data_IF_526103850622
#
_entry.id   IF_526103850622
#
_cell.length_a   1.000
_cell.length_b   1.000
_cell.length_c   1.000
_cell.angle_alpha   90.00
_cell.angle_beta   90.00
_cell.angle_gamma   90.00
#
_symmetry.space_group_name_H-M   'P 1'
#
loop_
_entity.id
_entity.type
_entity.pdbx_description
1 polymer ?
#
# COMPACT_ATOMS: atom_id res chain seq x y z
N UNK A 1 -1.73 -11.12 -11.72
CA UNK A 1 -1.74 -10.58 -10.41
C UNK A 1 -1.74 -9.79 -9.70
N UNK A 2 -2.67 -9.73 -8.42
CA UNK A 2 -3.13 -8.23 -8.44
C UNK A 2 -1.77 -7.10 -7.27
N UNK A 3 -2.10 -6.11 -7.68
CA UNK A 3 -1.12 -5.05 -6.61
C UNK A 3 -1.97 -4.67 -5.48
N UNK A 4 -1.20 -4.40 -4.40
CA UNK A 4 -1.83 -3.76 -3.42
C UNK A 4 -1.01 -2.43 -2.58
N UNK A 5 -2.05 -1.54 -2.74
CA UNK A 5 -1.51 -0.50 -2.21
C UNK A 5 -1.84 0.20 -0.60
N UNK A 6 -1.10 0.30 0.30
CA UNK A 6 -1.97 0.82 1.57
C UNK A 6 -1.77 2.22 1.55
N UNK A 7 -2.80 3.19 2.17
CA UNK A 7 -3.08 4.49 2.48
C UNK A 7 -4.35 4.53 3.28
N UNK A 8 -4.06 6.01 3.88
CA UNK A 8 -4.92 6.65 4.72
C UNK A 8 -6.61 6.42 4.15
N UNK A 9 -7.49 6.19 4.99
CA UNK A 9 -9.08 6.44 5.07
C UNK A 9 -9.00 7.66 4.03
N UNK A 10 -8.71 8.74 4.84
CA UNK A 10 -9.03 10.11 4.65
C UNK A 10 -8.71 10.55 3.23
N UNK A 11 -7.67 9.44 2.25
CA UNK A 11 -7.17 9.57 1.09
C UNK A 11 -8.35 9.48 -0.11
N UNK A 12 -9.08 7.94 0.37
CA UNK A 12 -9.63 7.37 -0.43
C UNK A 12 -10.69 7.96 -1.02
N UNK A 13 -11.62 9.11 -0.61
CA UNK A 13 -12.49 10.11 -2.02
C UNK A 13 -11.62 10.55 -2.75
N UNK A 14 -10.33 10.96 -2.10
CA UNK A 14 -9.69 11.81 -3.71
C UNK A 14 -9.45 10.74 -4.72
N UNK A 15 -8.58 9.89 -4.20
CA UNK A 15 -8.40 8.35 -4.90
C UNK A 15 -9.45 7.84 -5.95
N UNK A 16 -10.52 7.59 -5.53
CA UNK A 16 -11.56 6.96 -5.92
C UNK A 16 -12.00 8.38 -7.12
N UNK A 17 -11.82 9.37 -7.00
CA UNK A 17 -12.55 10.82 -7.74
C UNK A 17 -11.30 10.64 -8.63
N UNK A 18 -10.03 10.63 -8.46
CA UNK A 18 -8.86 11.39 -9.61
C UNK A 18 -7.85 10.12 -10.09
N UNK A 19 -7.60 8.51 -9.03
CA UNK A 19 -7.21 7.77 -9.56
C UNK A 19 -5.87 7.65 -8.78
N UNK A 20 -5.75 6.45 -8.66
CA UNK A 20 -4.10 6.47 -7.71
C UNK A 20 -3.14 6.97 -8.10
N UNK A 21 -2.52 8.34 -7.82
CA UNK A 21 -1.50 8.78 -8.32
C UNK A 21 -1.09 9.99 -8.20
N UNK A 22 -0.01 10.61 -8.34
CA UNK A 22 0.16 12.24 -8.43
C UNK A 22 0.06 12.71 -10.11
N UNK A 23 -0.76 13.40 -10.72
CA UNK A 23 -0.15 14.35 -11.83
C UNK A 23 1.07 14.84 -11.98
N UNK A 24 1.94 14.26 -12.28
CA UNK A 24 3.53 15.14 -12.53
C UNK A 24 3.98 15.25 -10.98
N UNK A 25 5.18 15.38 -11.15
CA UNK A 25 6.36 16.20 -9.89
C UNK A 25 5.42 16.05 -8.22
N UNK A 26 4.41 15.03 -8.48
CA UNK A 26 3.95 15.49 -6.73
C UNK A 26 5.40 15.04 -5.69
N UNK A 27 5.49 16.11 -4.76
CA UNK A 27 6.22 15.38 -3.55
C UNK A 27 6.04 14.09 -3.15
N UNK A 28 6.59 13.32 -2.82
CA UNK A 28 6.28 11.95 -2.99
C UNK A 28 5.68 12.35 -0.95
N UNK A 29 4.66 11.05 -0.34
CA UNK A 29 4.48 11.50 0.60
C UNK A 29 5.08 10.88 1.77
N UNK A 30 6.49 10.53 1.45
CA UNK A 30 7.60 10.47 2.53
C UNK A 30 9.32 11.33 1.99
N UNK A 31 9.47 11.62 2.67
CA UNK A 31 11.19 12.23 2.61
C UNK A 31 12.27 11.51 2.19
N UNK A 32 12.45 12.39 1.02
CA UNK A 32 13.93 11.46 0.43
C UNK A 32 13.27 10.10 -0.78
N UNK A 33 11.91 10.38 -0.85
CA UNK A 33 11.64 9.05 -1.72
C UNK A 33 11.04 10.01 -3.43
N UNK A 34 11.21 9.83 -4.53
CA UNK A 34 11.06 10.39 -5.66
C UNK A 34 9.64 10.03 -5.91
N UNK A 35 9.27 10.71 -7.15
CA UNK A 35 7.83 10.58 -7.38
C UNK A 35 7.39 9.22 -7.59
N UNK A 36 6.00 9.00 -7.87
CA UNK A 36 5.41 7.82 -7.44
C UNK A 36 4.25 7.20 -6.62
N UNK A 37 3.62 5.96 -6.47
CA UNK A 37 3.11 5.36 -5.53
C UNK A 37 3.50 4.14 -5.41
N UNK A 38 3.40 3.62 -4.13
CA UNK A 38 4.16 2.35 -3.66
C UNK A 38 3.31 1.15 -4.45
N UNK A 39 3.02 0.20 -4.78
CA UNK A 39 2.59 -0.91 -5.24
C UNK A 39 3.25 -1.86 -4.77
N UNK A 40 2.77 -3.25 -4.07
CA UNK A 40 3.12 -4.51 -3.68
C UNK A 40 2.50 -4.99 -4.41
N UNK A 41 3.50 -6.60 -4.44
CA UNK A 41 2.38 -7.67 -5.27
C UNK A 41 2.30 -8.59 -3.68
N UNK A 42 2.11 -8.12 -2.81
CA UNK A 42 1.87 -9.05 -1.30
C UNK A 42 1.27 -8.16 -0.71
N UNK A 43 -0.06 -8.71 -0.29
CA UNK A 43 -0.68 -7.52 0.31
C UNK A 43 -0.17 -7.46 1.64
N UNK A 44 0.56 -8.07 2.60
CA UNK A 44 1.33 -7.87 3.78
C UNK A 44 2.35 -6.91 3.82
N UNK A 45 2.92 -7.20 2.57
CA UNK A 45 4.10 -6.22 2.44
C UNK A 45 4.00 -4.86 2.14
N UNK A 46 2.37 -4.20 1.46
CA UNK A 46 1.86 -3.28 1.74
C UNK A 46 1.79 -2.43 2.77
N UNK A 47 1.55 -3.53 3.76
CA UNK A 47 1.59 -3.11 5.41
C UNK A 47 2.55 -2.94 5.87
N UNK A 48 3.79 -3.44 5.85
CA UNK A 48 4.83 -3.68 6.45
C UNK A 48 5.74 -1.65 6.02
N UNK A 49 5.65 -1.57 5.20
CA UNK A 49 5.76 -0.35 4.45
C UNK A 49 5.54 0.73 5.34
N UNK A 50 3.97 1.11 5.38
CA UNK A 50 3.43 2.01 6.35
C UNK A 50 3.89 1.82 7.63
N UNK A 51 4.05 0.79 8.49
CA UNK A 51 4.87 0.17 9.40
C UNK A 51 6.75 0.80 9.94
N UNK A 52 7.32 0.38 8.29
CA UNK A 52 8.80 1.38 8.35
C UNK A 52 8.57 2.50 8.20
N UNK A 53 7.88 3.05 7.52
CA UNK A 53 7.51 4.62 7.44
C UNK A 53 7.19 5.28 8.66
N UNK A 54 6.34 4.64 9.44
CA UNK A 54 5.79 5.38 10.88
C UNK A 54 7.19 4.96 11.48
N UNK A 55 8.18 4.24 11.83
CA UNK A 55 9.23 3.49 12.72
C UNK A 55 10.01 4.85 12.37
N UNK A 56 10.06 5.22 11.24
CA UNK A 56 11.44 6.54 10.64
C UNK A 56 10.58 7.78 10.78
N UNK A 57 9.66 7.94 10.53
CA UNK A 57 9.01 9.29 10.32
C UNK A 57 7.46 9.83 11.25
N UNK A 58 6.88 8.72 11.93
CA UNK A 58 6.11 8.75 12.98
C UNK A 58 6.31 9.66 13.63
N UNK A 59 4.77 10.44 14.37
CA UNK A 59 5.14 11.07 15.62
C UNK A 59 5.23 10.07 16.63
N UNK A 60 6.13 10.30 17.63
CA UNK A 60 6.42 9.40 19.33
C UNK A 60 5.43 9.75 19.72
N UNK A 61 4.72 10.68 20.18
CA UNK A 61 3.23 10.86 20.79
C UNK A 61 2.27 10.11 20.55
N UNK A 62 2.16 9.66 19.06
CA UNK A 62 0.89 9.52 18.87
C UNK A 62 1.08 7.48 19.19
N UNK A 63 -0.22 7.18 19.70
CA UNK A 63 -0.39 5.77 19.57
C UNK A 63 -0.54 4.95 17.82
N UNK A 64 0.31 3.85 18.30
CA UNK A 64 0.77 3.20 16.86
C UNK A 64 -0.98 2.51 15.99
N UNK A 65 -1.31 1.90 17.51
CA UNK A 65 -2.97 1.46 17.26
C UNK A 65 -3.51 2.24 16.47
N UNK A 66 -3.65 3.81 16.89
CA UNK A 66 -5.00 4.75 16.24
C UNK A 66 -4.29 4.80 15.10
N UNK A 67 -3.32 4.94 14.99
CA UNK A 67 -2.61 5.33 14.14
C UNK A 67 -3.17 4.78 12.53
N UNK A 68 -2.71 3.18 12.68
CA UNK A 68 -2.96 2.05 11.97
C UNK A 68 -4.84 1.68 11.83
N UNK A 69 -5.28 2.42 12.68
CA UNK A 69 -6.59 2.12 12.54
C UNK A 69 -7.48 2.56 11.23
N UNK A 70 -7.35 3.62 10.86
CA UNK A 70 -7.50 4.65 9.43
C UNK A 70 -6.90 3.97 8.39
N UNK A 71 -5.82 3.24 8.40
CA UNK A 71 -5.31 2.52 7.36
C UNK A 71 -6.19 1.69 6.52
N UNK A 72 -5.88 1.43 5.29
CA UNK A 72 -6.97 0.91 4.17
C UNK A 72 -5.84 -0.11 2.92
N UNK A 73 -6.50 -0.54 2.48
CA UNK A 73 -5.75 -1.24 0.76
C UNK A 73 -6.58 -1.49 0.27
N UNK A 74 -5.73 -1.04 -1.14
CA UNK A 74 -6.04 -0.71 -2.34
C UNK A 74 -6.12 -2.65 -2.95
N UNK A 75 -7.36 -3.24 -3.51
CA UNK A 75 -6.57 -3.84 -4.55
C UNK A 75 -6.82 -3.98 -5.96
N UNK A 76 -5.69 -4.10 -6.64
CA UNK A 76 -5.44 -3.36 -7.60
C UNK A 76 -5.28 -4.57 -8.77
N UNK A 77 -5.89 -4.53 -9.61
CA UNK A 77 -6.28 -5.31 -11.24
C UNK A 77 -4.59 -5.15 -11.66
N UNK A 78 -4.04 -6.39 -12.09
CA UNK A 78 -2.76 -5.92 -13.05
C UNK A 78 -3.20 -5.37 -14.18
N UNK A 79 -4.39 -5.97 -14.72
CA UNK A 79 -4.92 -5.44 -16.06
C UNK A 79 -4.57 -3.88 -16.24
N UNK A 80 -4.74 -3.04 -15.00
CA UNK A 80 -4.86 -1.48 -14.72
C UNK A 80 -3.57 -1.14 -14.64
N UNK A 81 -2.44 -1.63 -14.58
CA UNK A 81 -1.24 -1.42 -14.31
C UNK A 81 -0.24 -1.15 -15.87
N UNK A 82 0.26 -0.28 -16.36
CA UNK A 82 1.44 -0.31 -17.52
C UNK A 82 2.82 -0.83 -16.27
N UNK A 83 3.09 -2.06 -16.98
CA UNK A 83 4.60 -2.40 -16.15
C UNK A 83 5.36 -1.82 -16.59
N UNK A 84 5.45 -1.41 -17.75
CA UNK A 84 6.40 -0.12 -18.16
C UNK A 84 6.81 1.23 -17.42
N UNK A 85 6.23 1.48 -16.45
CA UNK A 85 5.91 2.72 -15.85
C UNK A 85 6.47 2.30 -13.99
N UNK A 86 6.07 0.81 -13.77
CA UNK A 86 7.21 0.09 -12.67
C UNK A 86 8.56 0.55 -12.64
N UNK A 87 9.15 0.96 -11.68
CA UNK A 87 10.46 1.28 -11.06
C UNK A 87 10.93 0.22 -9.97
N UNK A 88 12.09 0.19 -9.82
CA UNK A 88 12.63 -0.44 -8.09
C UNK A 88 12.58 0.73 -7.66
N UNK A 89 11.84 0.33 -6.12
CA UNK A 89 12.49 1.38 -4.87
C UNK A 89 13.86 1.76 -5.01
N UNK A 90 14.49 2.22 -4.34
CA UNK A 90 15.91 2.23 -3.93
C UNK A 90 16.50 2.08 -2.65
N UNK A 91 15.07 2.01 -1.72
CA UNK A 91 15.37 1.98 -0.51
C UNK A 91 14.66 0.59 0.01
N UNK A 92 13.57 0.01 -0.65
CA UNK A 92 13.06 -1.65 -0.47
C UNK A 92 13.81 -2.60 -1.73
N UNK A 93 15.23 -3.25 -1.48
CA UNK A 93 15.15 -4.16 -2.28
C UNK A 93 15.05 -5.29 -1.79
N UNK A 94 14.57 -5.39 -0.63
CA UNK A 94 14.54 -7.10 -0.20
C UNK A 94 12.82 -7.47 -0.13
N UNK A 95 11.86 -6.79 -0.80
CA UNK A 95 10.57 -7.23 -1.14
C UNK A 95 9.95 -6.98 -2.30
N UNK A 96 8.98 -7.48 -2.90
CA UNK A 96 8.59 -7.26 -4.02
C UNK A 96 7.50 -6.09 -4.31
N UNK A 97 8.20 -4.78 -3.69
CA UNK A 97 7.66 -3.31 -3.94
C UNK A 97 8.01 -2.80 -5.17
N UNK A 98 7.52 -2.10 -6.03
CA UNK A 98 7.72 -0.98 -6.86
C UNK A 98 7.10 0.06 -6.90
N UNK A 99 8.00 1.45 -7.20
CA UNK A 99 7.22 2.66 -7.82
C UNK A 99 6.56 2.79 -8.74
N UNK A 100 4.76 3.10 -8.95
CA UNK A 100 4.56 3.15 -10.15
C UNK A 100 4.35 4.80 -10.56
N UNK A 101 5.18 5.27 -11.81
CA UNK A 101 5.27 6.08 -12.35
C UNK A 101 3.73 6.77 -13.39
N UNK A 102 2.86 7.45 -12.79
CA UNK A 102 1.51 7.40 -13.05
C UNK A 102 0.50 7.64 -12.20
N UNK A 103 -1.03 7.90 -13.21
CA UNK A 103 -2.18 7.71 -12.23
C UNK A 103 -2.81 6.51 -12.65
N UNK A 104 -2.96 5.52 -11.82
CA UNK A 104 -4.01 4.15 -12.14
C UNK A 104 -5.33 4.29 -11.74
N UNK A 105 -6.21 3.97 -12.41
CA UNK A 105 -7.84 4.02 -12.38
C UNK A 105 -8.17 2.88 -11.60
N UNK A 106 -8.78 2.83 -10.33
CA UNK A 106 -8.79 2.41 -9.39
C UNK A 106 -10.30 2.33 -8.52
N UNK A 107 -10.97 3.18 -9.25
CA UNK A 107 -12.65 3.70 -9.47
C UNK A 107 -13.46 2.49 -9.14
N UNK A 108 -13.17 1.30 -9.22
CA UNK A 108 -13.79 0.29 -8.97
C UNK A 108 -13.39 -0.51 -8.20
N UNK A 109 -12.39 -0.89 -7.80
CA UNK A 109 -11.25 -1.70 -6.63
C UNK A 109 -11.36 -1.68 -5.47
N UNK A 110 -11.67 -3.46 -4.85
CA UNK A 110 -11.90 -2.73 -3.69
C UNK A 110 -10.59 -2.47 -2.81
N UNK A 111 -11.24 -1.62 -1.73
CA UNK A 111 -10.72 -1.35 -0.28
C UNK A 111 -10.89 -2.25 0.92
N UNK A 112 -9.96 -2.81 1.13
CA UNK A 112 -9.81 -3.50 2.54
C UNK A 112 -9.17 -2.64 3.65
N UNK A 113 -9.85 -3.03 4.90
CA UNK A 113 -9.51 -2.27 5.75
C UNK A 113 -7.90 -2.92 6.50
N UNK A 114 -7.33 -2.42 7.50
CA UNK A 114 -6.09 -2.47 7.70
C UNK A 114 -6.18 -3.69 8.71
N UNK A 115 -7.29 -4.03 9.86
CA UNK A 115 -7.44 -5.01 10.52
C UNK A 115 -8.05 -6.31 9.94
N UNK A 116 -9.02 -5.89 8.97
CA UNK A 116 -9.07 -7.49 8.41
C UNK A 116 -8.23 -8.13 7.62
N UNK A 117 -7.27 -6.89 6.98
CA UNK A 117 -6.46 -7.91 6.62
C UNK A 117 -4.96 -8.09 6.86
N UNK A 118 -5.22 -7.76 8.40
CA UNK A 118 -3.71 -8.44 9.34
C UNK A 118 -4.58 -9.47 10.21
N UNK A 119 -6.27 -9.78 10.29
CA UNK A 119 -6.56 -10.68 11.01
C UNK A 119 -6.27 -11.83 9.24
N UNK A 120 -6.33 -11.55 8.74
CA UNK A 120 -6.00 -12.38 7.21
C UNK A 120 -4.41 -12.77 7.58
N UNK A 121 -3.78 -11.97 7.87
CA UNK A 121 -2.35 -12.40 7.47
C UNK A 121 -1.74 -13.27 8.83
N UNK A 122 -2.10 -12.87 9.96
CA UNK A 122 -2.15 -13.40 11.31
C UNK A 122 -3.02 -15.07 11.44
N UNK A 123 -3.94 -14.93 10.73
CA UNK A 123 -4.73 -17.04 10.69
C UNK A 123 -3.20 -17.53 10.71
N UNK A 124 -2.92 -18.44 11.98
CA UNK A 124 -1.93 -20.17 11.66
C UNK A 124 -3.05 -20.35 10.45
N UNK A 125 -1.98 -20.94 9.38
CA UNK A 125 -2.48 -21.85 8.41
C UNK A 125 -3.31 -23.10 9.75
N UNK A 126 -4.60 -23.29 9.60
CA UNK A 126 -5.40 -24.20 10.50
C UNK A 126 -4.64 -25.92 10.08
N UNK A 127 -3.99 -26.30 10.94
CA UNK A 127 -3.30 -27.55 11.48
C UNK A 127 -3.99 -28.25 10.19
N UNK A 128 -3.76 -28.63 9.28
CA UNK A 128 -4.46 -29.74 8.64
C UNK A 128 -4.18 -31.18 9.61
N UNK A 129 -5.17 -31.17 10.48
CA UNK A 129 -5.58 -32.02 11.32
C UNK A 129 -5.85 -33.55 10.67
N UNK A 130 -5.08 -34.20 9.44
CA UNK A 130 -5.06 -35.53 9.38
C UNK A 130 -5.64 -36.37 9.97
N UNK A 131 -6.58 -36.40 9.88
CA UNK A 131 -7.68 -37.74 10.11
C UNK A 131 -6.93 -39.29 10.28
#
# INVERSE_FOLDING_TARGET
>A
MPFFHATFKKNVPSILRHGLGAPGRGQSNWPGIDEGVYLSEVAAVSLMVMVEQYCRFGDADSVPREHFADVVVFVIDDARVDKSRLRPDPLITNHPVHRYLGIIDVTSMPVIPFDQLASDVCKEPAEEVSL
#
